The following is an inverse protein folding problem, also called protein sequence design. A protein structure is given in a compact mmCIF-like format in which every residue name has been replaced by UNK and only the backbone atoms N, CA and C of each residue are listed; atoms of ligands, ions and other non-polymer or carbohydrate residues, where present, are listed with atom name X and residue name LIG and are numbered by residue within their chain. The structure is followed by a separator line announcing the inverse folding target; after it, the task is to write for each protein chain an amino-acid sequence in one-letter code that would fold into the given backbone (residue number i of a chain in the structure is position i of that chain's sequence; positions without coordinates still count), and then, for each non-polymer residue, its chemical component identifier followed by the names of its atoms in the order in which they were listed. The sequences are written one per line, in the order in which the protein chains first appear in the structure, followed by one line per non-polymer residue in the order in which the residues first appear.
data_IF_744291470929
#
_entry.id   IF_744291470929
#
_cell.length_a   1.000
_cell.length_b   1.000
_cell.length_c   1.000
_cell.angle_alpha   90.00
_cell.angle_beta   90.00
_cell.angle_gamma   90.00
#
_symmetry.space_group_name_H-M   'P 1'
#
loop_
_entity.id
_entity.type
_entity.pdbx_description
1 polymer ?
#
# COMPACT_ATOMS: atom_id res chain seq x y z
N UNK A 1 27.02 50.36 47.81
CA UNK A 1 26.24 51.45 46.72
C UNK A 1 27.58 51.95 45.79
N UNK A 2 27.43 51.56 44.80
CA UNK A 2 29.09 52.27 43.49
C UNK A 2 29.89 51.24 44.10
N UNK A 3 31.10 51.35 43.00
CA UNK A 3 30.91 51.49 41.25
C UNK A 3 32.12 50.30 40.84
N UNK A 4 31.80 49.42 39.87
CA UNK A 4 33.09 48.67 39.27
C UNK A 4 32.61 48.94 37.56
N UNK A 5 32.73 50.39 36.74
CA UNK A 5 33.20 50.04 35.64
C UNK A 5 33.64 49.74 34.69
N UNK A 6 34.01 49.58 33.04
CA UNK A 6 34.34 48.94 32.29
C UNK A 6 35.34 47.42 32.34
N UNK A 7 35.39 46.41 31.27
CA UNK A 7 35.43 47.53 30.22
C UNK A 7 34.72 46.21 28.58
N UNK A 8 34.30 47.50 27.77
CA UNK A 8 33.88 47.00 26.53
C UNK A 8 35.05 47.60 25.46
N UNK A 9 34.84 46.49 24.17
CA UNK A 9 36.02 46.51 23.08
C UNK A 9 36.03 45.25 22.61
N UNK A 10 35.62 44.46 21.37
CA UNK A 10 35.48 45.10 20.10
C UNK A 10 37.15 44.23 19.18
N UNK A 11 36.54 43.23 18.76
CA UNK A 11 36.32 42.93 17.15
C UNK A 11 37.78 43.08 16.65
N UNK A 12 38.17 42.14 15.37
CA UNK A 12 37.83 41.13 14.33
C UNK A 12 38.66 40.25 13.50
N UNK A 13 37.88 39.86 12.62
CA UNK A 13 39.12 38.97 11.43
C UNK A 13 38.93 37.11 11.86
N UNK A 14 38.19 36.31 11.63
CA UNK A 14 38.02 36.21 10.03
C UNK A 14 38.74 34.60 9.34
N UNK A 15 38.36 33.97 9.42
CA UNK A 15 38.26 32.79 7.65
C UNK A 15 37.51 31.63 8.18
N UNK A 16 36.66 31.49 6.76
CA UNK A 16 35.48 30.73 6.36
C UNK A 16 36.15 28.88 6.77
N UNK A 17 35.72 28.17 6.89
CA UNK A 17 35.09 26.97 6.17
C UNK A 17 34.22 25.92 6.34
N UNK A 18 32.99 25.62 6.09
CA UNK A 18 31.70 24.44 7.03
C UNK A 18 30.78 24.36 6.72
N UNK A 19 30.23 24.14 5.37
CA UNK A 19 29.34 23.53 4.89
C UNK A 19 27.90 23.92 5.09
N UNK A 20 27.23 24.21 4.37
CA UNK A 20 25.47 24.13 5.04
C UNK A 20 24.61 22.80 4.95
N UNK A 21 23.98 22.54 5.97
CA UNK A 21 23.41 21.39 6.08
C UNK A 21 21.58 22.08 6.36
N UNK A 22 21.28 22.24 5.66
CA UNK A 22 20.27 21.98 4.99
C UNK A 22 20.02 20.83 4.99
N UNK A 23 19.12 20.30 5.61
CA UNK A 23 17.75 18.94 5.32
C UNK A 23 17.24 19.14 4.64
N UNK A 24 17.48 19.19 3.05
CA UNK A 24 16.88 18.62 1.84
C UNK A 24 15.99 17.15 2.45
N UNK A 25 14.32 17.79 2.68
CA UNK A 25 13.39 16.52 2.79
C UNK A 25 12.84 16.47 1.52
N UNK A 26 13.64 15.81 0.74
CA UNK A 26 13.05 15.36 -0.52
C UNK A 26 11.47 14.18 -0.86
N UNK A 27 10.62 14.80 -0.05
CA UNK A 27 9.57 14.14 -0.55
C UNK A 27 9.68 14.23 -2.31
N UNK A 28 10.12 13.52 -3.06
CA UNK A 28 10.28 13.59 -4.55
C UNK A 28 9.38 12.72 -4.71
N UNK A 29 7.83 13.39 -5.23
CA UNK A 29 7.09 12.41 -6.02
C UNK A 29 7.54 11.90 -7.20
N UNK A 30 7.78 10.79 -7.37
CA UNK A 30 8.39 9.87 -8.38
C UNK A 30 7.50 10.36 -9.99
N UNK A 31 7.23 11.37 -10.55
CA UNK A 31 7.14 11.65 -11.76
C UNK A 31 8.05 12.62 -12.70
N UNK A 32 8.80 11.49 -13.15
CA UNK A 32 9.79 12.35 -14.88
C UNK A 32 10.46 11.05 -15.68
N UNK A 33 9.86 10.64 -16.47
CA UNK A 33 10.78 10.28 -17.50
C UNK A 33 11.99 9.90 -17.27
N UNK A 34 12.41 8.23 -18.15
CA UNK A 34 13.28 8.31 -18.42
C UNK A 34 13.16 6.66 -18.79
N UNK A 35 13.45 6.25 -20.48
CA UNK A 35 13.12 5.15 -21.18
C UNK A 35 14.70 4.34 -20.18
N UNK A 36 14.33 3.29 -19.98
CA UNK A 36 15.31 2.22 -19.33
C UNK A 36 14.43 1.03 -20.31
N UNK A 37 14.74 0.88 -21.59
CA UNK A 37 14.70 0.31 -22.43
C UNK A 37 15.44 -1.38 -22.02
N UNK A 38 15.67 -2.23 -20.99
CA UNK A 38 16.59 -3.40 -20.80
C UNK A 38 15.68 -4.73 -21.56
N UNK A 39 16.08 -5.03 -22.93
CA UNK A 39 16.04 -6.06 -23.78
C UNK A 39 16.47 -7.26 -22.99
N UNK A 40 15.84 -7.93 -22.70
CA UNK A 40 15.76 -9.53 -21.70
C UNK A 40 14.81 -10.38 -22.38
N UNK A 41 14.84 -10.81 -23.77
CA UNK A 41 13.93 -12.17 -24.15
C UNK A 41 14.64 -12.84 -24.97
N UNK A 42 14.68 -13.75 -23.91
CA UNK A 42 14.74 -14.76 -24.50
C UNK A 42 14.38 -16.73 -23.54
N UNK A 43 13.94 -17.23 -23.98
CA UNK A 43 14.30 -18.91 -23.58
C UNK A 43 13.85 -18.88 -22.38
N UNK A 44 12.20 -19.45 -21.79
CA UNK A 44 12.19 -20.75 -21.18
C UNK A 44 10.63 -21.03 -21.90
N UNK A 45 11.19 -21.47 -22.98
CA UNK A 45 10.79 -22.58 -23.98
C UNK A 45 11.08 -24.04 -23.37
N UNK A 46 10.66 -25.13 -22.98
CA UNK A 46 10.67 -26.66 -23.04
C UNK A 46 10.29 -27.43 -21.90
N UNK A 47 9.32 -27.36 -20.56
CA UNK A 47 8.90 -28.53 -20.11
C UNK A 47 7.33 -28.60 -20.52
N UNK A 48 7.15 -29.28 -21.71
CA UNK A 48 5.92 -29.86 -21.66
C UNK A 48 5.47 -31.26 -21.43
N UNK A 49 4.89 -31.22 -19.94
CA UNK A 49 4.71 -32.53 -19.30
C UNK A 49 2.82 -32.67 -19.83
N UNK A 50 2.65 -33.42 -20.69
CA UNK A 50 1.11 -34.10 -20.91
C UNK A 50 0.73 -34.76 -19.59
N UNK A 51 -0.18 -33.68 -19.60
CA UNK A 51 -1.58 -33.96 -18.18
C UNK A 51 -2.38 -34.98 -18.93
N UNK A 52 -2.76 -35.68 -18.16
CA UNK A 52 -3.73 -37.17 -18.89
C UNK A 52 -5.26 -36.37 -18.38
N UNK A 53 -5.99 -35.73 -19.62
CA UNK A 53 -7.10 -35.32 -19.93
C UNK A 53 -8.16 -36.44 -18.78
N UNK A 54 -8.87 -36.45 -17.73
CA UNK A 54 -9.37 -37.15 -17.13
C UNK A 54 -11.16 -36.82 -17.58
N UNK A 55 -11.62 -37.42 -18.47
CA UNK A 55 -13.05 -36.65 -19.14
C UNK A 55 -13.88 -37.14 -18.01
N UNK A 56 -14.48 -36.56 -16.73
CA UNK A 56 -16.21 -36.55 -16.29
C UNK A 56 -16.77 -35.71 -16.54
N UNK A 57 -17.63 -36.06 -17.45
CA UNK A 57 -19.05 -35.38 -18.20
C UNK A 57 -20.15 -35.20 -16.72
N UNK A 58 -20.49 -34.24 -17.01
CA UNK A 58 -21.70 -33.15 -16.47
C UNK A 58 -21.92 -32.45 -16.34
N UNK A 59 -21.46 -30.87 -17.49
CA UNK A 59 -22.05 -29.42 -16.67
C UNK A 59 -23.70 -29.45 -17.40
N UNK A 60 -24.41 -29.28 -16.54
CA UNK A 60 -25.56 -28.57 -16.37
C UNK A 60 -25.78 -27.77 -17.18
N UNK A 61 -26.29 -27.81 -18.34
CA UNK A 61 -26.63 -26.62 -19.42
C UNK A 61 -27.83 -26.15 -18.14
N UNK A 62 -27.86 -24.53 -17.26
CA UNK A 62 -29.26 -24.20 -17.07
C UNK A 62 -29.61 -22.94 -17.84
N UNK A 63 -30.76 -23.41 -18.83
CA UNK A 63 -31.24 -22.57 -19.63
C UNK A 63 -31.79 -21.45 -19.22
N UNK A 64 -31.37 -20.21 -19.55
CA UNK A 64 -32.05 -18.99 -19.27
C UNK A 64 -33.46 -18.21 -18.96
N UNK A 65 -32.93 -18.35 -17.33
CA UNK A 65 -33.97 -17.68 -16.63
C UNK A 65 -34.03 -16.20 -16.47
N UNK A 66 -34.09 -14.88 -17.75
CA UNK A 66 -33.88 -13.80 -16.71
C UNK A 66 -35.02 -13.29 -16.17
N UNK A 67 -34.44 -13.65 -14.41
CA UNK A 67 -35.21 -12.71 -13.74
C UNK A 67 -34.34 -12.43 -12.69
N UNK A 68 -34.20 -10.64 -12.91
CA UNK A 68 -32.94 -10.40 -12.25
C UNK A 68 -32.91 -10.04 -10.65
N UNK A 69 -32.03 -11.05 -10.18
CA UNK A 69 -31.52 -11.29 -8.88
C UNK A 69 -30.49 -10.24 -9.05
N UNK A 70 -30.78 -8.86 -8.15
CA UNK A 70 -29.57 -8.04 -7.85
C UNK A 70 -27.97 -8.30 -8.37
N UNK A 71 -27.39 -8.05 -9.08
CA UNK A 71 -25.71 -8.33 -9.26
C UNK A 71 -25.19 -8.10 -7.75
N UNK A 72 -24.65 -9.59 -7.24
CA UNK A 72 -24.55 -9.39 -6.34
C UNK A 72 -23.06 -8.29 -5.97
N UNK A 73 -23.67 -7.34 -5.39
CA UNK A 73 -22.91 -6.17 -5.01
C UNK A 73 -21.36 -7.24 -4.47
N UNK A 74 -20.27 -7.03 -4.86
CA UNK A 74 -19.11 -7.57 -4.26
C UNK A 74 -17.91 -6.99 -4.41
N UNK A 75 -16.80 -6.99 -3.28
CA UNK A 75 -15.67 -6.53 -3.13
C UNK A 75 -14.61 -7.07 -4.39
N UNK A 76 -15.26 -8.51 -4.87
CA UNK A 76 -13.90 -8.84 -5.76
C UNK A 76 -13.79 -7.58 -6.85
N UNK A 77 -12.77 -7.43 -7.12
CA UNK A 77 -12.35 -6.63 -8.72
C UNK A 77 -10.95 -5.96 -8.00
N UNK A 78 -10.88 -4.98 -8.66
CA UNK A 78 -9.39 -4.27 -9.09
C UNK A 78 -9.73 -2.92 -8.61
N UNK A 79 -8.91 -2.48 -7.17
CA UNK A 79 -9.34 -0.81 -6.66
C UNK A 79 -8.01 0.12 -6.62
N UNK A 80 -7.95 1.55 -6.42
CA UNK A 80 -7.12 1.84 -6.62
C UNK A 80 -7.11 2.42 -5.13
N UNK A 81 -6.96 2.50 -3.54
CA UNK A 81 -6.71 2.65 -2.00
C UNK A 81 -6.08 3.54 -2.04
N UNK A 82 -6.42 4.15 -0.49
CA UNK A 82 -5.47 5.28 -0.09
C UNK A 82 -5.53 4.99 1.19
N UNK A 83 -4.66 4.92 1.88
CA UNK A 83 -4.29 4.50 3.56
C UNK A 83 -4.45 5.96 4.39
N UNK A 84 -4.92 6.75 4.83
CA UNK A 84 -4.68 7.98 5.70
C UNK A 84 -4.65 8.08 7.06
N UNK A 85 -3.36 8.41 7.52
CA UNK A 85 -3.75 8.11 9.61
C UNK A 85 -4.49 9.39 10.00
N UNK A 86 -4.75 8.65 10.95
CA UNK A 86 -5.81 9.01 11.63
C UNK A 86 -6.23 8.40 13.26
N UNK A 87 -5.24 9.20 14.35
CA UNK A 87 -4.76 8.67 15.72
C UNK A 87 -3.77 7.91 16.28
N UNK A 88 -3.01 8.51 14.92
CA UNK A 88 -1.26 7.10 15.26
C UNK A 88 -0.48 8.18 15.71
N UNK A 89 0.06 7.54 16.97
CA UNK A 89 0.83 8.32 18.45
C UNK A 89 2.10 7.54 18.16
N UNK A 90 2.74 6.74 17.77
CA UNK A 90 3.74 5.78 18.02
C UNK A 90 4.12 4.89 16.32
N UNK A 91 4.94 5.64 15.24
CA UNK A 91 5.64 6.97 15.20
C UNK A 91 4.10 8.00 15.01
N UNK A 92 4.48 9.28 15.77
CA UNK A 92 3.85 10.43 15.44
C UNK A 92 3.92 10.43 13.81
N UNK A 93 2.72 10.23 13.62
CA UNK A 93 2.00 10.42 12.19
C UNK A 93 0.86 11.54 11.97
N UNK A 94 0.62 12.90 11.25
CA UNK A 94 -0.26 13.78 11.34
C UNK A 94 -1.09 13.31 10.97
N UNK A 95 -2.75 13.74 11.66
CA UNK A 95 -4.10 13.29 11.08
C UNK A 95 -4.11 13.44 9.27
N UNK A 96 -4.58 12.93 8.61
CA UNK A 96 -4.89 13.38 7.54
C UNK A 96 -3.73 12.84 6.43
N UNK A 97 -2.31 12.70 6.88
CA UNK A 97 -1.49 12.06 5.87
C UNK A 97 -1.26 10.91 5.69
N UNK A 98 -1.09 10.88 4.66
CA UNK A 98 -1.30 9.57 3.17
C UNK A 98 0.19 8.66 3.77
N UNK A 99 -0.45 7.99 4.04
CA UNK A 99 0.73 6.83 4.81
C UNK A 99 1.18 5.32 3.86
N UNK A 100 -0.23 4.69 2.70
CA UNK A 100 0.12 4.65 1.69
C UNK A 100 -1.13 4.63 0.86
N UNK A 101 -0.93 4.38 -0.35
CA UNK A 101 -1.54 4.30 -1.58
C UNK A 101 -1.60 3.39 -2.87
N UNK A 102 -2.17 2.66 -3.43
CA UNK A 102 -1.89 1.71 -4.38
C UNK A 102 -3.13 0.88 -4.96
N UNK A 103 -2.64 -0.43 -5.56
CA UNK A 103 -3.45 -1.10 -6.36
C UNK A 103 -3.85 -2.12 -5.78
N UNK A 104 -4.94 -2.55 -5.21
CA UNK A 104 -5.70 -4.11 -4.63
C UNK A 104 -6.70 -4.59 -5.91
N UNK A 105 -6.40 -5.64 -5.43
CA UNK A 105 -7.30 -6.61 -6.13
C UNK A 105 -7.93 -7.91 -5.50
N UNK A 106 -8.81 -7.78 -4.83
CA UNK A 106 -9.50 -8.96 -4.07
C UNK A 106 -10.39 -10.19 -4.95
N UNK A 107 -9.99 -11.28 -4.50
CA UNK A 107 -10.23 -12.59 -5.42
C UNK A 107 -11.15 -12.79 -4.90
N UNK A 108 -11.91 -13.82 -5.71
CA UNK A 108 -13.45 -14.63 -5.39
C UNK A 108 -13.22 -15.94 -4.49
N UNK A 109 -11.80 -16.59 -4.24
CA UNK A 109 -11.38 -17.37 -3.18
C UNK A 109 -10.77 -17.08 -2.24
N UNK A 110 -11.33 -15.56 -1.61
CA UNK A 110 -10.83 -15.02 -0.53
C UNK A 110 -9.26 -14.44 -0.38
N UNK A 111 -8.73 -14.71 -1.21
CA UNK A 111 -7.14 -13.94 -1.56
C UNK A 111 -7.40 -12.14 -1.80
N UNK A 112 -6.15 -11.82 -1.29
CA UNK A 112 -5.97 -10.42 -1.92
C UNK A 112 -4.45 -9.95 -2.54
N UNK A 113 -4.13 -9.19 -3.02
CA UNK A 113 -3.05 -8.46 -3.45
C UNK A 113 -2.91 -7.38 -3.43
N UNK A 114 -1.93 -6.58 -2.69
CA UNK A 114 -1.90 -5.04 -2.72
C UNK A 114 -0.05 -4.78 -3.46
N UNK A 115 -0.32 -4.10 -4.50
CA UNK A 115 1.04 -3.51 -5.01
C UNK A 115 0.98 -1.78 -4.58
N UNK A 116 1.62 -1.77 -3.89
CA UNK A 116 1.99 -0.49 -2.67
C UNK A 116 2.68 0.71 -3.48
N UNK A 117 2.33 1.92 -3.07
CA UNK A 117 3.15 2.85 -3.50
C UNK A 117 4.53 3.12 -2.61
N UNK A 118 4.92 2.21 -2.34
CA UNK A 118 6.19 1.90 -1.55
C UNK A 118 7.35 1.81 -2.45
N UNK A 119 8.74 2.70 -2.06
CA UNK A 119 9.90 2.23 -3.05
C UNK A 119 10.15 0.63 -3.13
N UNK A 120 10.05 -0.10 -3.79
CA UNK A 120 10.22 -1.29 -4.38
C UNK A 120 11.35 -1.53 -3.99
N UNK A 121 12.53 -1.27 -3.70
CA UNK A 121 13.75 -1.69 -2.57
C UNK A 121 13.26 -2.10 -0.98
N UNK A 122 12.65 -1.43 -0.80
CA UNK A 122 11.42 -1.48 0.72
C UNK A 122 10.62 -2.72 0.43
N UNK A 123 10.48 -3.22 -0.42
CA UNK A 123 9.27 -4.37 -0.89
C UNK A 123 8.20 -3.66 -0.73
N UNK A 124 7.34 -3.68 -1.86
CA UNK A 124 5.99 -2.80 -2.09
C UNK A 124 4.79 -3.69 -2.44
N UNK A 125 5.22 -4.83 -2.70
CA UNK A 125 3.91 -5.85 -2.63
C UNK A 125 3.57 -6.77 -1.56
N UNK A 126 2.45 -6.89 -1.20
CA UNK A 126 1.63 -7.63 -0.12
C UNK A 126 0.61 -8.60 -0.22
N UNK A 127 0.14 -9.72 0.34
CA UNK A 127 -0.73 -10.54 0.07
C UNK A 127 -1.30 -10.74 1.09
N UNK A 128 -3.16 -11.05 0.76
CA UNK A 128 -3.72 -11.08 2.28
C UNK A 128 -4.56 -11.98 1.95
N UNK A 129 -5.59 -12.61 3.30
CA UNK A 129 -6.50 -12.85 2.99
C UNK A 129 -8.51 -12.21 3.95
N UNK A 130 -9.07 -12.35 3.18
CA UNK A 130 -10.25 -11.55 3.57
C UNK A 130 -11.40 -12.51 3.43
N UNK A 131 -12.39 -12.17 4.65
CA UNK A 131 -13.75 -12.67 4.62
C UNK A 131 -14.86 -11.73 4.58
N UNK A 132 -15.93 -11.90 4.27
CA UNK A 132 -17.25 -11.24 4.38
C UNK A 132 -18.00 -11.13 5.50
N UNK A 133 -18.12 -10.39 6.78
CA UNK A 133 -18.11 -10.36 7.75
C UNK A 133 -19.74 -9.80 7.88
N UNK A 134 -20.58 -8.80 7.16
CA UNK A 134 -21.55 -8.65 7.63
C UNK A 134 -22.34 -8.04 5.94
N UNK A 135 -23.31 -7.54 5.83
CA UNK A 135 -23.95 -7.10 4.96
C UNK A 135 -22.82 -5.76 4.32
N UNK A 136 -22.29 -6.47 3.27
CA UNK A 136 -21.32 -5.13 2.70
C UNK A 136 -20.09 -4.89 3.41
N UNK A 137 -20.24 -5.50 4.59
CA UNK A 137 -18.57 -5.37 5.32
C UNK A 137 -17.68 -6.31 5.39
N UNK A 138 -16.47 -6.19 5.26
CA UNK A 138 -15.42 -7.54 5.31
C UNK A 138 -14.48 -6.84 6.14
N UNK A 139 -13.45 -7.96 6.78
CA UNK A 139 -12.00 -8.20 7.57
C UNK A 139 -11.08 -8.53 6.11
N UNK A 140 -9.98 -7.72 6.76
CA UNK A 140 -8.63 -8.24 5.54
C UNK A 140 -7.62 -8.50 6.71
N UNK A 141 -6.85 -9.55 6.98
CA UNK A 141 -5.88 -9.84 6.96
C UNK A 141 -4.57 -10.11 6.06
N UNK A 142 -3.72 -9.15 6.15
CA UNK A 142 -2.79 -8.88 5.16
C UNK A 142 -1.37 -8.47 5.55
N UNK A 143 -0.45 -9.28 5.02
CA UNK A 143 1.42 -8.97 5.34
C UNK A 143 2.35 -8.83 4.17
N UNK A 144 2.81 -7.81 4.78
CA UNK A 144 3.99 -7.02 3.78
C UNK A 144 5.43 -8.01 4.58
N UNK A 145 6.38 -8.10 3.53
CA UNK A 145 7.87 -8.12 4.26
C UNK A 145 8.69 -7.21 3.66
N UNK A 146 8.81 -6.23 5.00
CA UNK A 146 9.27 -4.91 4.68
C UNK A 146 10.99 -5.40 5.28
N UNK A 147 12.12 -4.38 4.12
CA UNK A 147 12.76 -4.06 3.89
C UNK A 147 13.90 -2.50 4.01
N UNK A 148 15.13 -2.70 4.23
CA UNK A 148 15.67 -1.41 4.34
C UNK A 148 15.90 -0.99 2.68
N UNK A 149 16.54 0.05 2.80
CA UNK A 149 17.23 0.55 1.25
C UNK A 149 18.50 -0.27 0.80
N UNK A 150 18.88 -0.88 1.74
CA UNK A 150 19.96 -2.25 1.43
C UNK A 150 20.01 -3.39 0.83
N UNK A 151 18.12 -3.91 1.20
CA UNK A 151 17.98 -5.31 0.96
C UNK A 151 17.62 -6.12 2.38
N UNK A 152 17.70 -5.81 3.00
CA UNK A 152 17.99 -6.49 4.45
C UNK A 152 16.60 -6.07 4.57
N UNK A 153 16.01 -8.00 5.42
CA UNK A 153 14.73 -7.67 5.79
C UNK A 153 14.71 -7.15 7.08
N UNK A 154 13.92 -5.89 7.26
CA UNK A 154 13.18 -5.44 8.73
C UNK A 154 12.40 -6.82 9.69
N UNK A 155 11.09 -7.50 9.05
CA UNK A 155 10.60 -7.91 9.44
C UNK A 155 9.21 -8.11 8.55
N UNK A 156 8.00 -8.68 8.88
CA UNK A 156 6.81 -8.89 8.60
C UNK A 156 6.13 -7.65 8.90
N UNK A 157 5.09 -6.96 8.35
CA UNK A 157 4.10 -6.08 8.85
C UNK A 157 2.73 -6.37 8.53
N UNK A 158 2.07 -6.86 9.27
CA UNK A 158 0.48 -7.08 9.20
C UNK A 158 -0.32 -5.96 9.31
N UNK A 159 -1.21 -6.16 8.41
CA UNK A 159 -2.30 -5.07 8.13
C UNK A 159 -3.48 -5.79 8.29
N UNK A 160 -4.21 -4.72 8.89
CA UNK A 160 -5.55 -5.39 9.33
C UNK A 160 -6.48 -4.03 8.79
N UNK A 161 -7.55 -4.56 7.87
CA UNK A 161 -8.64 -3.68 7.82
C UNK A 161 -10.15 -4.00 7.82
N UNK A 162 -11.29 -3.60 8.35
CA UNK A 162 -12.32 -3.78 8.30
C UNK A 162 -13.43 -2.16 7.47
N UNK A 163 -13.26 -2.62 6.39
CA UNK A 163 -14.28 -1.94 4.92
C UNK A 163 -15.32 -2.19 4.74
N UNK A 164 -16.43 -1.77 4.61
CA UNK A 164 -17.67 -1.69 4.10
C UNK A 164 -18.11 -0.88 2.61
N UNK A 165 -18.12 -1.88 1.27
CA UNK A 165 -18.59 -1.38 0.22
C UNK A 165 -19.92 -0.93 0.04
N UNK A 166 -19.52 0.03 -1.06
CA UNK A 166 -20.97 0.53 -0.99
C UNK A 166 -21.78 0.21 -1.57
N UNK A 167 -23.03 1.05 -1.18
CA UNK A 167 -24.33 -0.32 -2.32
C UNK A 167 -24.27 -0.64 -3.93
N UNK A 168 -23.35 0.67 -4.49
CA UNK A 168 -23.66 0.60 -5.81
C UNK A 168 -22.18 -0.21 -6.60
N UNK A 169 -21.45 -0.84 -5.51
CA UNK A 169 -19.83 -1.78 -5.78
C UNK A 169 -18.81 -0.78 -6.24
N UNK A 170 -18.72 0.69 -6.13
CA UNK A 170 -18.22 1.03 -6.77
C UNK A 170 -16.65 1.98 -5.90
N UNK A 171 -17.09 2.01 -4.71
CA UNK A 171 -16.39 2.49 -3.58
C UNK A 171 -16.63 1.34 -2.60
N UNK A 172 -15.33 1.69 -1.46
CA UNK A 172 -15.25 0.52 -0.22
C UNK A 172 -14.44 1.85 0.99
N UNK A 173 -14.81 1.93 2.21
CA UNK A 173 -13.82 2.72 2.79
C UNK A 173 -14.42 2.16 4.13
N UNK A 174 -13.35 2.56 5.68
CA UNK A 174 -13.38 1.91 6.54
C UNK A 174 -11.94 2.29 7.40
N UNK A 175 -11.74 1.56 8.27
CA UNK A 175 -10.19 1.60 9.06
C UNK A 175 -9.46 0.56 9.19
N UNK A 176 -8.21 0.71 8.76
CA UNK A 176 -6.92 -0.28 9.22
C UNK A 176 -5.69 0.28 10.40
N UNK A 177 -5.15 -1.00 10.93
CA UNK A 177 -4.32 -0.55 11.48
C UNK A 177 -3.03 -1.74 10.63
N UNK A 178 -1.58 -1.10 11.33
CA UNK A 178 -0.53 -1.29 10.34
C UNK A 178 0.24 -1.76 11.30
N UNK A 179 0.73 -2.64 12.08
CA UNK A 179 1.82 -3.13 12.93
C UNK A 179 2.97 -3.99 12.05
N UNK A 180 4.00 -3.48 12.10
CA UNK A 180 5.48 -3.45 11.93
C UNK A 180 6.44 -4.23 12.67
N UNK A 181 6.74 -5.31 12.58
CA UNK A 181 7.80 -6.18 13.17
C UNK A 181 9.51 -6.16 13.26
N UNK A 182 9.85 -6.41 14.40
CA UNK A 182 11.59 -7.02 14.02
C UNK A 182 11.57 -8.47 13.42
N UNK A 183 12.15 -8.84 12.95
CA UNK A 183 12.60 -10.45 12.85
C UNK A 183 12.35 -11.12 14.41
N UNK A 184 12.71 -10.94 15.49
CA UNK A 184 12.23 -11.45 16.84
C UNK A 184 10.79 -11.38 17.31
N UNK A 185 9.72 -10.56 16.25
CA UNK A 185 8.49 -10.33 16.70
C UNK A 185 7.75 -9.06 17.60
N UNK A 186 9.08 -8.60 17.96
CA UNK A 186 8.43 -6.89 18.48
C UNK A 186 7.85 -6.21 17.75
N UNK A 187 6.94 -5.29 17.81
CA UNK A 187 6.13 -4.24 17.31
C UNK A 187 7.57 -3.43 17.19
N UNK A 188 7.63 -2.48 16.06
CA UNK A 188 8.46 -1.33 15.73
C UNK A 188 7.69 0.02 15.13
N UNK A 189 6.40 0.11 15.04
CA UNK A 189 5.52 0.70 14.77
C UNK A 189 4.20 0.36 14.54
N UNK A 190 3.49 1.14 15.60
CA UNK A 190 1.62 0.78 15.11
C UNK A 190 0.80 2.15 14.57
N UNK A 191 0.61 1.94 13.56
CA UNK A 191 0.15 2.77 12.46
C UNK A 191 -1.72 2.42 12.45
N UNK A 192 -2.64 3.43 12.79
CA UNK A 192 -3.97 3.75 12.27
C UNK A 192 -4.64 4.59 11.54
N UNK A 193 -5.87 4.22 10.88
CA UNK A 193 -6.37 5.33 10.37
C UNK A 193 -7.25 5.21 9.26
N UNK A 194 -7.83 5.82 8.63
CA UNK A 194 -8.99 5.71 7.74
C UNK A 194 -8.70 5.25 6.27
N UNK A 195 -9.04 3.71 5.48
CA UNK A 195 -8.92 3.39 4.41
C UNK A 195 -10.10 4.10 3.21
N UNK A 196 -9.55 4.44 1.65
CA UNK A 196 -10.80 4.98 0.86
C UNK A 196 -10.63 3.76 -0.25
N UNK A 197 -11.14 3.65 -1.00
CA UNK A 197 -11.10 2.47 -2.38
C UNK A 197 -12.09 3.13 -3.35
N UNK A 198 -11.44 3.47 -4.92
CA UNK A 198 -12.50 3.32 -5.72
C UNK A 198 -12.09 2.33 -7.01
N UNK A 199 -13.14 1.88 -7.76
CA UNK A 199 -13.34 0.58 -8.43
C UNK A 199 -12.30 0.90 -9.78
N UNK A 200 -11.44 0.09 -9.94
CA UNK A 200 -11.29 0.33 -11.75
C UNK A 200 -11.85 -0.78 -12.74
N UNK A 201 -12.24 -0.48 -13.61
CA UNK A 201 -13.23 -1.39 -14.19
C UNK A 201 -12.21 -1.34 -15.76
N UNK A 202 -12.25 -1.74 -16.84
CA UNK A 202 -11.82 -1.60 -18.34
C UNK A 202 -12.39 0.19 -18.69
N UNK A 203 -13.08 0.35 -18.44
CA UNK A 203 -12.99 1.54 -19.24
C UNK A 203 -12.42 2.86 -18.13
N UNK A 204 -11.75 2.52 -17.39
CA UNK A 204 -11.18 2.95 -16.06
C UNK A 204 -10.12 4.30 -16.79
N UNK A 205 -9.95 5.32 -16.45
CA UNK A 205 -8.56 6.25 -17.45
C UNK A 205 -7.51 6.14 -16.28
N UNK A 206 -6.28 6.59 -16.64
CA UNK A 206 -5.45 7.40 -15.75
C UNK A 206 -5.91 8.84 -14.81
N UNK A 207 -6.68 9.30 -15.96
CA UNK A 207 -6.99 10.50 -15.05
C UNK A 207 -8.26 10.46 -14.21
N UNK A 208 -9.35 9.55 -14.33
CA UNK A 208 -10.08 9.23 -12.80
C UNK A 208 -8.83 8.57 -11.42
N UNK A 209 -7.67 8.74 -11.68
CA UNK A 209 -7.08 7.50 -10.85
C UNK A 209 -5.93 8.65 -10.55
N UNK A 210 -5.10 10.01 -11.43
CA UNK A 210 -4.15 10.71 -11.35
C UNK A 210 -4.34 12.04 -11.34
#
# INVERSE_FOLDING_TARGET
MKSKFRKLLVTFAVFVAGTVFALSASAQCGASDGHAASNAVSSVLARSVPLRFATAAAVHQSEGNTQGKPTDVSIVGFWHVTFTSEGTTNPPIPDGAIVDMGFAQWHSDGTEILNSSRPPATSNFCLGVWDKTGHFTYNLNHFALSSDLSGNLIGPANIRENVTLDASGNSYSGTFSIDQFDLSGNTLAHIVGTIKATRITVDTTPADIF
#
